data_IF_149160613848
#
_entry.id   IF_149160613848
#
_cell.length_a   1.000
_cell.length_b   1.000
_cell.length_c   1.000
_cell.angle_alpha   90.00
_cell.angle_beta   90.00
_cell.angle_gamma   90.00
#
_symmetry.space_group_name_H-M   'P 1'
#
loop_
_entity.id
_entity.type
_entity.pdbx_description
1 polymer ?
#
# COMPACT_ATOMS: atom_id res chain seq x y z
N UNK A 1 11.19 24.42 6.74
CA UNK A 1 10.95 23.19 7.52
C UNK A 1 10.20 23.43 8.55
N UNK A 2 8.79 22.87 8.63
CA UNK A 2 8.37 23.25 9.98
C UNK A 2 8.91 22.05 11.61
N UNK A 3 9.95 22.49 11.74
CA UNK A 3 10.29 21.81 13.03
C UNK A 3 10.33 20.49 13.17
N UNK A 4 10.80 19.41 12.01
CA UNK A 4 10.12 18.05 12.02
C UNK A 4 12.08 17.75 12.41
N UNK A 5 12.62 16.83 12.97
CA UNK A 5 13.21 15.80 13.31
C UNK A 5 13.64 15.02 12.45
N UNK A 6 15.16 15.32 11.85
CA UNK A 6 15.35 14.09 10.52
C UNK A 6 16.04 13.01 11.69
N UNK A 7 15.31 12.05 11.69
CA UNK A 7 15.90 10.76 12.10
C UNK A 7 16.57 9.51 10.69
N UNK A 8 18.13 9.35 10.81
CA UNK A 8 18.84 9.09 9.63
C UNK A 8 18.73 7.22 9.76
N UNK A 9 18.34 6.57 8.85
CA UNK A 9 19.26 5.24 9.08
C UNK A 9 20.71 5.17 8.82
N UNK A 10 20.74 3.62 9.70
CA UNK A 10 22.42 3.63 9.38
C UNK A 10 22.68 3.05 8.13
N UNK A 11 23.96 3.35 7.83
CA UNK A 11 23.74 2.19 6.15
C UNK A 11 24.57 1.66 6.38
N UNK A 12 24.16 0.24 5.83
CA UNK A 12 24.21 -1.15 5.91
C UNK A 12 23.59 -2.00 7.06
N UNK A 13 22.45 -1.44 8.13
CA UNK A 13 21.38 -1.91 9.23
C UNK A 13 19.96 -1.99 7.96
N UNK A 14 20.16 -3.59 7.97
CA UNK A 14 18.72 -4.13 7.16
C UNK A 14 17.54 -4.07 7.98
N UNK A 15 17.29 -3.55 9.48
CA UNK A 15 16.37 -2.99 10.48
C UNK A 15 16.49 -2.21 10.59
N UNK A 16 16.48 -0.97 10.01
CA UNK A 16 16.36 0.17 10.30
C UNK A 16 14.41 1.13 10.42
N UNK A 17 13.84 0.65 9.97
CA UNK A 17 12.49 0.68 9.92
C UNK A 17 11.29 -0.46 9.42
N UNK A 18 11.73 -1.56 10.49
CA UNK A 18 11.09 -3.27 10.09
C UNK A 18 9.22 -2.63 9.45
N UNK A 19 8.97 -2.18 9.82
CA UNK A 19 7.19 -1.64 10.07
C UNK A 19 7.38 -1.02 8.75
N UNK A 20 7.99 -0.18 7.76
CA UNK A 20 8.04 0.40 6.57
C UNK A 20 8.42 -0.30 5.19
N UNK A 21 9.66 -1.22 5.98
CA UNK A 21 9.70 -2.77 5.32
C UNK A 21 9.12 -3.41 5.24
N UNK A 22 8.18 -4.08 6.26
CA UNK A 22 7.39 -4.66 5.93
C UNK A 22 6.17 -4.62 5.26
N UNK A 23 5.43 -3.41 5.24
CA UNK A 23 4.51 -2.60 4.73
C UNK A 23 4.84 -2.82 2.71
N UNK A 24 5.81 -2.16 3.09
CA UNK A 24 6.62 -1.97 1.31
C UNK A 24 6.16 -3.75 0.68
N UNK A 25 6.97 -4.84 1.16
CA UNK A 25 7.31 -5.84 0.82
C UNK A 25 5.75 -6.30 0.42
N UNK A 26 4.98 -5.96 1.48
CA UNK A 26 2.99 -6.16 0.82
C UNK A 26 2.57 -5.75 0.35
N UNK A 27 3.08 -4.19 -0.05
CA UNK A 27 2.46 -3.49 -1.45
C UNK A 27 2.96 -3.78 -2.29
N UNK A 28 4.33 -4.11 -2.61
CA UNK A 28 5.01 -5.39 -4.00
C UNK A 28 4.51 -6.57 -4.22
N UNK A 29 3.92 -7.03 -3.28
CA UNK A 29 3.44 -8.23 -3.57
C UNK A 29 1.87 -8.38 -4.35
N UNK A 30 1.19 -7.69 -3.82
CA UNK A 30 -0.06 -7.12 -4.13
C UNK A 30 -0.01 -6.31 -5.72
N UNK A 31 1.12 -5.51 -5.87
CA UNK A 31 1.45 -4.78 -7.45
C UNK A 31 1.86 -6.26 -8.08
N UNK A 32 2.68 -6.87 -7.84
CA UNK A 32 2.99 -8.04 -8.58
C UNK A 32 2.00 -9.05 -9.00
N UNK A 33 1.02 -9.11 -7.97
CA UNK A 33 -0.08 -10.02 -8.58
C UNK A 33 -1.19 -9.54 -9.45
N UNK A 34 -0.94 -8.32 -9.52
CA UNK A 34 -2.23 -7.27 -10.46
C UNK A 34 -1.32 -6.85 -11.51
N UNK A 35 -0.40 -6.97 -11.50
CA UNK A 35 0.69 -7.07 -12.82
C UNK A 35 0.72 -8.62 -13.52
N UNK A 36 0.32 -9.31 -12.93
CA UNK A 36 0.70 -10.82 -13.32
C UNK A 36 -0.53 -11.30 -13.74
N UNK A 37 -1.88 -10.73 -13.61
CA UNK A 37 -2.93 -10.92 -13.73
C UNK A 37 -4.01 -10.11 -14.76
N UNK A 38 -3.58 -9.27 -14.33
CA UNK A 38 -4.75 -8.37 -14.63
C UNK A 38 -3.95 -7.15 -15.89
N UNK A 39 -2.69 -7.37 -16.39
CA UNK A 39 -2.47 -6.23 -17.46
C UNK A 39 -2.40 -7.17 -18.93
N UNK A 40 -3.29 -6.56 -19.04
CA UNK A 40 -3.11 -7.13 -20.78
C UNK A 40 -2.36 -5.90 -22.08
N UNK A 41 -1.34 -6.35 -22.89
CA UNK A 41 -0.61 -5.41 -23.15
C UNK A 41 -1.06 -4.77 -24.16
N UNK A 42 -1.64 -3.37 -24.24
CA UNK A 42 -2.50 -2.91 -24.65
C UNK A 42 -1.18 -2.01 -25.57
N UNK A 43 -1.16 -2.88 -27.20
CA UNK A 43 -0.33 -2.68 -28.38
C UNK A 43 -0.26 -0.84 -29.15
N UNK A 44 -0.68 -0.32 -28.44
CA UNK A 44 -0.76 1.18 -29.16
C UNK A 44 -0.65 2.53 -28.49
N UNK A 45 -0.48 2.29 -26.80
CA UNK A 45 0.18 3.38 -26.25
C UNK A 45 0.80 2.96 -25.37
N UNK A 46 1.87 3.34 -25.59
CA UNK A 46 3.14 2.86 -23.98
C UNK A 46 2.63 2.87 -22.82
N UNK A 47 2.76 1.93 -22.00
CA UNK A 47 3.30 1.78 -21.03
C UNK A 47 3.24 2.07 -19.70
N UNK A 48 2.10 3.51 -19.49
CA UNK A 48 1.86 4.56 -18.05
C UNK A 48 1.03 5.56 -17.47
N UNK A 49 -0.18 4.85 -17.21
CA UNK A 49 -1.15 5.26 -17.03
C UNK A 49 -2.02 4.21 -16.08
N UNK A 50 -2.15 2.67 -16.05
CA UNK A 50 -2.50 2.10 -15.33
C UNK A 50 -1.77 2.12 -14.12
N UNK A 51 -0.36 2.37 -13.78
CA UNK A 51 0.18 2.02 -12.38
C UNK A 51 -0.10 2.96 -11.59
N UNK A 52 0.03 4.20 -11.59
CA UNK A 52 -0.82 5.46 -10.80
C UNK A 52 -1.92 5.14 -10.13
N UNK A 53 -2.91 4.72 -11.37
CA UNK A 53 -4.14 4.26 -10.60
C UNK A 53 -4.45 3.90 -9.65
N UNK A 54 -3.40 1.88 -10.54
CA UNK A 54 -3.40 0.96 -8.97
C UNK A 54 -3.17 1.24 -7.74
N UNK A 55 -1.90 1.67 -7.87
CA UNK A 55 -1.27 2.26 -6.49
C UNK A 55 -2.35 3.26 -5.37
N UNK A 56 -3.73 3.93 -5.90
CA UNK A 56 -4.34 4.60 -5.25
C UNK A 56 -5.35 3.09 -4.73
N UNK A 57 -5.65 2.14 -5.66
CA UNK A 57 -6.72 1.33 -5.63
C UNK A 57 -5.81 0.28 -4.35
N UNK A 58 -4.76 -0.08 -4.70
CA UNK A 58 -3.90 -1.50 -3.45
C UNK A 58 -3.58 -0.50 -1.92
N UNK A 59 -3.33 1.41 -2.09
CA UNK A 59 -3.38 2.00 -1.28
C UNK A 59 -4.88 1.78 -0.55
N UNK A 60 -6.11 1.96 -0.79
CA UNK A 60 -7.54 1.68 -0.16
C UNK A 60 -7.38 0.45 0.09
N UNK A 61 -7.36 -0.86 -0.64
CA UNK A 61 -7.44 -2.07 -0.09
C UNK A 61 -6.22 -2.23 0.94
N UNK A 62 -5.26 -1.99 1.01
CA UNK A 62 -3.95 -2.42 2.14
C UNK A 62 -4.58 -1.36 3.35
N UNK A 63 -5.17 -0.58 3.21
CA UNK A 63 -5.54 0.54 4.73
C UNK A 63 -6.93 0.13 4.90
N UNK A 64 -7.97 -0.61 4.50
CA UNK A 64 -9.33 -1.24 4.49
C UNK A 64 -8.71 -2.79 5.45
N UNK A 65 -7.56 -3.36 4.74
CA UNK A 65 -7.35 -5.04 5.43
C UNK A 65 -7.14 -5.15 6.92
N UNK A 66 -7.53 -5.80 7.57
CA UNK A 66 -7.17 -5.94 8.79
C UNK A 66 -5.22 -6.70 8.97
N UNK A 67 -4.85 -6.33 9.43
CA UNK A 67 -3.17 -6.85 9.94
C UNK A 67 -3.17 -7.63 10.58
N UNK A 68 -2.72 -9.01 10.20
CA UNK A 68 -2.36 -9.78 11.71
C UNK A 68 -2.22 -9.36 12.85
N UNK A 69 -0.96 -8.19 13.34
CA UNK A 69 -0.39 -8.54 14.19
C UNK A 69 -1.31 -7.77 15.35
N UNK A 70 -2.20 -6.62 14.38
CA UNK A 70 -2.82 -5.81 15.11
C UNK A 70 -4.31 -6.12 14.95
N UNK A 71 -4.79 -6.72 14.67
CA UNK A 71 -6.34 -7.82 14.38
C UNK A 71 -7.03 -6.95 13.76
N UNK A 72 -6.47 -5.44 13.53
CA UNK A 72 -7.12 -4.28 13.19
C UNK A 72 -6.56 -3.59 11.73
N UNK A 73 -7.69 -2.97 11.07
CA UNK A 73 -7.69 -2.14 9.75
C UNK A 73 -6.28 -1.10 9.86
N UNK A 74 -5.25 -0.57 9.24
CA UNK A 74 -5.05 0.16 9.67
C UNK A 74 -5.54 2.07 9.57
N UNK A 75 -6.16 1.91 8.98
CA UNK A 75 -7.48 3.18 8.42
C UNK A 75 -8.35 3.04 9.74
N UNK A 76 -8.48 2.24 10.78
CA UNK A 76 -9.32 2.13 11.77
C UNK A 76 -8.45 2.58 13.19
N UNK A 77 -7.32 2.47 13.15
CA UNK A 77 -6.26 2.42 13.95
C UNK A 77 -5.56 4.11 13.67
N UNK A 78 -5.48 4.41 12.87
CA UNK A 78 -5.30 5.76 12.34
C UNK A 78 -6.25 6.90 12.68
N UNK A 79 -7.80 6.66 12.20
CA UNK A 79 -8.89 7.55 12.04
C UNK A 79 -9.46 6.86 12.70
N UNK A 80 -9.73 5.85 13.36
CA UNK A 80 -11.12 5.31 14.08
C UNK A 80 -12.43 4.63 12.77
N UNK A 81 -12.07 4.77 11.67
CA UNK A 81 -13.14 4.35 10.79
C UNK A 81 -12.74 3.87 9.45
N UNK A 82 -13.12 2.81 8.96
CA UNK A 82 -12.45 2.57 7.74
C UNK A 82 -13.61 3.48 6.82
N UNK A 83 -12.80 2.91 5.15
CA UNK A 83 -13.51 3.33 4.66
C UNK A 83 -15.16 2.80 4.02
N UNK A 84 -16.21 3.17 3.77
CA UNK A 84 -17.68 2.14 3.49
C UNK A 84 -16.92 1.96 2.15
N UNK A 85 -17.51 0.36 1.52
CA UNK A 85 -17.16 0.25 0.25
C UNK A 85 -19.31 -0.12 -0.22
N UNK A 86 -18.83 0.03 -1.56
CA UNK A 86 -20.84 -0.75 -1.91
C UNK A 86 -21.21 -1.75 -1.70
N UNK A 87 -20.01 -2.67 -1.58
CA UNK A 87 -20.54 -4.01 -1.38
C UNK A 87 -20.80 -4.34 -0.22
N UNK A 88 -20.64 -3.18 1.07
CA UNK A 88 -20.76 -3.26 2.60
C UNK A 88 -22.32 -3.26 2.91
N UNK A 89 -22.65 -2.44 1.73
CA UNK A 89 -24.24 -1.97 2.19
C UNK A 89 -25.29 -3.08 1.30
N UNK A 90 -24.90 -4.10 0.58
CA UNK A 90 -25.19 -5.28 -0.31
C UNK A 90 -25.88 -6.19 0.76
#
# INVERSE_FOLDING_TARGET
>A
MIGTKIEFSTAYHQQTDGLAERMIQTMEEILRRFCAYGMEYKEHCGYTHERVTILQAIQLAYNASQNSTTGNSPSLLKKGQNPSFPVDQL
#
